data_IF_015215885825
#
_entry.id   IF_015215885825
#
_cell.length_a   1.000
_cell.length_b   1.000
_cell.length_c   1.000
_cell.angle_alpha   90.00
_cell.angle_beta   90.00
_cell.angle_gamma   90.00
#
_symmetry.space_group_name_H-M   'P 1'
#
loop_
_entity.id
_entity.type
_entity.pdbx_description
1 polymer ?
#
# COMPACT_ATOMS: atom_id res chain seq x y z
N UNK A 1 -0.95 2.87 14.35
CA UNK A 1 -0.88 4.46 13.42
C UNK A 1 -1.10 6.08 14.38
N UNK A 2 -0.75 6.77 14.26
CA UNK A 2 -1.24 8.12 14.85
C UNK A 2 -0.81 9.14 14.03
N UNK A 3 -1.64 10.45 14.17
CA UNK A 3 -1.67 11.44 12.74
C UNK A 3 -0.21 12.13 13.16
N UNK A 4 0.47 11.84 11.59
CA UNK A 4 1.80 12.42 11.74
C UNK A 4 2.86 11.43 11.59
N UNK A 5 2.32 10.44 11.41
CA UNK A 5 3.15 9.09 10.98
C UNK A 5 3.65 8.66 9.60
N UNK A 6 4.78 8.79 9.63
CA UNK A 6 5.24 8.66 8.08
C UNK A 6 5.33 7.35 7.82
N UNK A 7 4.45 6.97 6.83
CA UNK A 7 4.68 5.58 6.72
C UNK A 7 4.51 5.20 4.74
N UNK A 8 5.11 4.13 4.68
CA UNK A 8 5.49 3.56 3.38
C UNK A 8 4.51 2.83 2.56
N UNK A 9 3.43 3.71 1.95
CA UNK A 9 2.28 2.65 1.38
C UNK A 9 3.14 2.39 -0.54
N UNK A 10 2.13 1.12 -0.72
CA UNK A 10 2.25 1.35 -2.15
C UNK A 10 1.02 1.70 -3.06
N UNK A 11 1.23 2.71 -3.58
CA UNK A 11 0.40 3.56 -4.45
C UNK A 11 1.28 3.47 -5.57
N UNK A 12 0.02 2.65 -6.65
CA UNK A 12 0.04 2.11 -8.29
C UNK A 12 0.93 1.59 -8.70
N UNK A 13 1.30 0.62 -7.67
CA UNK A 13 2.39 -0.47 -7.96
C UNK A 13 4.02 0.32 -7.69
N UNK A 14 3.73 1.56 -6.95
CA UNK A 14 5.15 1.86 -6.63
C UNK A 14 5.21 2.16 -4.93
N UNK A 15 6.12 1.73 -4.85
CA UNK A 15 6.17 2.30 -2.89
C UNK A 15 6.58 4.05 -2.94
N UNK A 16 5.31 4.44 -2.15
CA UNK A 16 6.03 5.69 -1.90
C UNK A 16 6.17 5.85 -0.47
N UNK A 17 6.64 7.49 0.13
CA UNK A 17 6.45 8.12 1.48
C UNK A 17 5.06 8.89 1.34
N UNK A 18 4.02 8.52 2.58
CA UNK A 18 3.12 9.19 3.11
C UNK A 18 2.84 9.64 4.71
N UNK A 19 2.38 10.72 4.82
CA UNK A 19 2.40 10.94 5.97
C UNK A 19 0.50 11.00 6.52
N UNK A 20 0.40 10.40 7.76
CA UNK A 20 -0.90 10.12 8.43
C UNK A 20 -1.74 11.84 8.31
N UNK A 21 -1.90 11.95 7.75
CA UNK A 21 -2.61 13.48 8.00
C UNK A 21 -4.16 13.50 8.68
N UNK A 22 -5.56 12.18 8.41
CA UNK A 22 -6.77 12.46 9.68
C UNK A 22 -6.32 10.49 9.53
N UNK A 23 -6.92 10.07 10.63
CA UNK A 23 -6.99 9.26 11.28
C UNK A 23 -8.60 8.69 11.35
N UNK A 24 -9.21 8.20 11.18
CA UNK A 24 -10.90 7.36 11.26
C UNK A 24 -10.76 6.06 11.13
N UNK A 25 -12.03 5.72 12.32
CA UNK A 25 -11.70 4.09 12.86
C UNK A 25 -12.08 3.37 11.74
N UNK A 26 -12.79 3.67 10.23
CA UNK A 26 -12.93 3.36 9.42
C UNK A 26 -11.77 3.49 8.07
N UNK A 27 -11.27 4.60 8.26
CA UNK A 27 -10.59 5.51 6.75
C UNK A 27 -9.45 6.24 7.35
N UNK A 28 -8.15 5.93 6.44
CA UNK A 28 -6.77 6.82 6.65
C UNK A 28 -6.80 8.14 5.64
N UNK A 29 -6.70 9.01 5.98
CA UNK A 29 -6.01 10.17 4.90
C UNK A 29 -4.48 10.29 5.31
N UNK A 30 -4.32 10.28 3.70
CA UNK A 30 -2.78 9.98 3.86
C UNK A 30 -2.38 11.55 2.98
N UNK A 31 -1.27 11.98 3.55
CA UNK A 31 -0.78 13.44 2.70
C UNK A 31 0.23 12.78 1.92
N UNK A 32 0.61 13.12 0.57
CA UNK A 32 1.99 12.39 -0.27
C UNK A 32 2.26 13.51 -1.23
N UNK A 33 3.72 13.71 -1.45
CA UNK A 33 4.26 14.66 -1.87
C UNK A 33 4.50 13.48 -3.25
N UNK A 34 3.73 13.75 -4.55
CA UNK A 34 4.63 13.39 -5.98
C UNK A 34 4.70 14.41 -6.56
N UNK A 35 6.15 14.37 -7.09
CA UNK A 35 6.75 14.72 -7.51
C UNK A 35 6.50 16.33 -8.53
N UNK A 36 5.49 15.85 -8.98
CA UNK A 36 4.86 16.77 -9.50
C UNK A 36 3.25 17.44 -8.83
N UNK A 37 2.84 17.07 -7.74
CA UNK A 37 1.34 17.41 -7.01
C UNK A 37 2.29 17.31 -5.11
N UNK A 38 2.76 18.47 -4.43
CA UNK A 38 2.96 18.45 -3.57
C UNK A 38 1.63 18.64 -2.32
N UNK A 39 2.21 17.64 -1.40
CA UNK A 39 0.90 17.48 -0.28
C UNK A 39 -0.87 17.27 -0.88
N UNK A 40 -0.71 16.19 -2.37
CA UNK A 40 -2.12 15.51 -2.59
C UNK A 40 -2.28 13.98 -1.04
N UNK A 41 -3.55 14.58 -0.70
CA UNK A 41 -4.35 14.13 -0.20
C UNK A 41 -5.24 12.45 -0.15
N UNK A 42 -4.50 11.60 0.00
CA UNK A 42 -5.15 10.25 -0.39
C UNK A 42 -6.12 9.52 0.53
N UNK A 43 -7.70 9.37 0.69
CA UNK A 43 -8.22 8.64 1.07
C UNK A 43 -8.31 7.17 0.85
N UNK A 44 -8.07 6.23 2.05
CA UNK A 44 -8.04 4.61 2.03
C UNK A 44 -8.62 4.45 3.54
N UNK A 45 -9.31 3.18 3.05
CA UNK A 45 -10.12 2.21 4.10
C UNK A 45 -8.65 1.60 4.97
N UNK A 46 -8.96 1.53 5.90
CA UNK A 46 -7.69 1.36 7.63
C UNK A 46 -7.49 -0.23 7.09
N UNK A 47 -8.06 -0.88 6.64
CA UNK A 47 -7.96 -2.26 6.46
C UNK A 47 -7.24 -2.52 5.16
N UNK A 48 -7.12 -1.52 4.50
CA UNK A 48 -6.12 -1.81 3.26
C UNK A 48 -4.98 -1.52 2.81
N UNK A 49 -4.90 -0.26 4.69
CA UNK A 49 -3.19 0.28 5.05
C UNK A 49 -2.62 -0.75 6.09
N UNK A 50 -3.61 -1.23 6.63
CA UNK A 50 -2.85 -1.87 7.83
C UNK A 50 -2.48 -3.37 7.07
N UNK A 51 -3.36 -3.99 6.39
CA UNK A 51 -3.02 -5.26 5.59
C UNK A 51 -1.42 -5.16 5.20
N UNK A 52 -0.94 -4.37 5.26
CA UNK A 52 0.29 -4.28 4.55
C UNK A 52 1.50 -4.29 5.76
N UNK A 53 1.05 -4.15 7.38
CA UNK A 53 1.87 -4.04 8.75
C UNK A 53 1.79 -5.17 9.49
N UNK A 54 0.72 -6.34 9.11
CA UNK A 54 0.76 -7.69 9.86
C UNK A 54 1.28 -8.77 8.81
N UNK A 55 2.48 -9.02 8.20
CA UNK A 55 2.87 -9.46 7.13
C UNK A 55 4.18 -10.03 7.20
N UNK A 56 4.81 -10.04 8.24
CA UNK A 56 5.91 -11.55 8.08
C UNK A 56 5.20 -12.85 7.80
N UNK A 57 5.16 -12.79 6.50
CA UNK A 57 4.63 -13.88 5.91
C UNK A 57 5.32 -14.09 4.79
N UNK A 58 7.04 -14.90 4.81
CA UNK A 58 7.56 -15.44 4.27
C UNK A 58 8.07 -15.38 2.51
N UNK A 59 9.10 -14.99 2.44
CA UNK A 59 10.00 -14.97 1.16
C UNK A 59 9.49 -16.65 0.63
N UNK A 60 8.81 -16.96 0.12
CA UNK A 60 9.02 -18.25 -0.87
C UNK A 60 7.58 -18.24 -2.16
N UNK A 61 8.16 -18.40 -3.54
CA UNK A 61 7.17 -18.40 -4.44
C UNK A 61 5.89 -17.59 -4.79
N UNK A 62 6.46 -16.90 -5.64
CA UNK A 62 6.03 -16.04 -7.17
C UNK A 62 6.94 -16.55 -7.93
N UNK A 63 6.80 -17.88 -8.50
CA UNK A 63 6.95 -18.54 -10.06
C UNK A 63 6.52 -20.01 -10.46
N UNK A 64 6.10 -19.64 -11.89
CA UNK A 64 5.87 -21.04 -11.91
C UNK A 64 4.06 -21.17 -12.25
N UNK A 65 3.51 -20.57 -13.16
CA UNK A 65 2.17 -20.98 -13.46
C UNK A 65 1.34 -20.52 -14.85
N UNK A 66 2.79 -20.60 -15.66
CA UNK A 66 2.48 -20.69 -17.38
C UNK A 66 3.51 -21.37 -18.07
N UNK A 67 2.86 -22.69 -18.71
CA UNK A 67 3.22 -23.53 -19.49
C UNK A 67 2.34 -24.53 -18.78
N UNK A 68 1.43 -25.53 -19.99
CA UNK A 68 1.47 -25.64 -21.11
C UNK A 68 0.16 -26.18 -21.63
N UNK A 69 -1.24 -25.38 -22.41
CA UNK A 69 -1.31 -25.88 -23.72
C UNK A 69 -0.95 -27.32 -24.15
N UNK A 70 -2.11 -28.13 -25.05
CA UNK A 70 -1.47 -29.00 -26.02
C UNK A 70 -2.47 -30.75 -25.05
N UNK A 71 -3.09 -31.09 -25.37
CA UNK A 71 -3.73 -32.21 -26.59
C UNK A 71 -2.53 -33.61 -26.18
N UNK A 72 -3.08 -34.62 -25.70
CA UNK A 72 -2.82 -35.88 -26.15
C UNK A 72 -4.05 -36.95 -25.28
#
# INVERSE_FOLDING_TARGET
MQVGDKIKVDFAGKKKDAVVHKLFPNQVYLKMDFDRHLGKIVKRKLSQVESGKSGKADKTKKKAAKSKKKKS
#
